data_IF_533722065332
#
_entry.id   IF_533722065332
#
_cell.length_a   1.000
_cell.length_b   1.000
_cell.length_c   1.000
_cell.angle_alpha   90.00
_cell.angle_beta   90.00
_cell.angle_gamma   90.00
#
_symmetry.space_group_name_H-M   'P 1'
#
loop_
_entity.id
_entity.type
_entity.pdbx_description
1 polymer ?
#
# COMPACT_ATOMS: atom_id res chain seq x y z
N UNK A 1 -48.75 -49.02 -22.32
CA UNK A 1 -47.00 -49.18 -22.57
C UNK A 1 -46.17 -48.40 -23.59
N UNK A 2 -46.24 -46.70 -22.84
CA UNK A 2 -45.86 -46.14 -24.31
C UNK A 2 -44.18 -45.70 -23.37
N UNK A 3 -43.19 -45.70 -24.21
CA UNK A 3 -42.28 -45.40 -23.92
C UNK A 3 -41.06 -43.94 -24.34
N UNK A 4 -40.87 -43.50 -23.12
CA UNK A 4 -40.10 -42.51 -22.82
C UNK A 4 -39.03 -42.33 -23.91
N UNK A 5 -38.93 -41.55 -25.05
CA UNK A 5 -37.85 -41.25 -25.90
C UNK A 5 -37.68 -39.56 -26.08
N UNK A 6 -37.30 -39.13 -24.86
CA UNK A 6 -37.05 -37.65 -24.98
C UNK A 6 -35.98 -37.09 -24.67
N UNK A 7 -35.12 -37.87 -23.72
CA UNK A 7 -33.97 -37.14 -22.99
C UNK A 7 -32.93 -37.39 -23.71
N UNK A 8 -32.50 -38.22 -24.73
CA UNK A 8 -31.10 -38.85 -25.16
C UNK A 8 -30.98 -37.55 -26.29
N UNK A 9 -31.42 -36.94 -26.88
CA UNK A 9 -31.48 -35.56 -28.49
C UNK A 9 -30.84 -34.18 -27.73
N UNK A 10 -30.89 -34.38 -26.30
CA UNK A 10 -30.41 -32.68 -26.05
C UNK A 10 -29.48 -32.86 -25.68
N UNK A 11 -28.52 -33.87 -25.50
CA UNK A 11 -26.81 -34.05 -25.54
C UNK A 11 -25.50 -33.80 -26.99
N UNK A 12 -26.69 -34.34 -27.83
CA UNK A 12 -25.98 -34.41 -28.83
C UNK A 12 -25.51 -33.17 -29.68
N UNK A 13 -26.35 -31.85 -30.09
CA UNK A 13 -26.25 -30.60 -29.96
C UNK A 13 -25.37 -29.79 -29.66
N UNK A 14 -24.72 -29.88 -28.23
CA UNK A 14 -23.34 -29.42 -27.87
C UNK A 14 -22.26 -29.72 -28.52
N UNK A 15 -21.64 -30.77 -28.87
CA UNK A 15 -20.45 -31.09 -29.40
C UNK A 15 -20.22 -30.66 -30.66
N UNK A 16 -21.25 -29.68 -31.60
CA UNK A 16 -20.84 -29.42 -32.94
C UNK A 16 -20.59 -27.38 -33.14
N UNK A 17 -19.80 -26.95 -31.57
CA UNK A 17 -19.38 -25.57 -31.89
C UNK A 17 -17.98 -25.29 -31.02
N UNK A 18 -17.28 -25.64 -31.72
CA UNK A 18 -16.04 -25.41 -31.20
C UNK A 18 -14.99 -25.15 -32.54
N UNK A 19 -15.13 -24.69 -33.22
CA UNK A 19 -14.12 -24.51 -34.20
C UNK A 19 -14.55 -22.65 -34.89
N UNK A 20 -13.78 -21.81 -34.29
CA UNK A 20 -13.39 -20.55 -34.59
C UNK A 20 -13.25 -19.25 -33.83
N UNK A 21 -12.09 -19.54 -32.85
CA UNK A 21 -11.56 -18.51 -31.84
C UNK A 21 -10.08 -19.07 -32.05
N UNK A 22 -9.44 -18.78 -32.53
CA UNK A 22 -8.06 -19.10 -32.80
C UNK A 22 -7.18 -17.51 -32.91
N UNK A 23 -7.52 -16.50 -33.48
CA UNK A 23 -6.75 -15.50 -33.10
C UNK A 23 -6.56 -14.66 -32.06
N UNK A 24 -6.98 -14.25 -31.00
CA UNK A 24 -6.94 -14.19 -29.87
C UNK A 24 -5.45 -13.72 -29.20
N UNK A 25 -5.08 -15.06 -29.68
CA UNK A 25 -4.01 -15.75 -28.57
C UNK A 25 -2.49 -15.19 -29.12
N UNK A 26 -1.78 -14.27 -30.47
CA UNK A 26 -1.06 -14.15 -30.49
C UNK A 26 -0.49 -12.52 -29.78
N UNK A 27 -1.20 -12.01 -28.80
CA UNK A 27 -1.00 -10.57 -28.83
C UNK A 27 0.02 -10.82 -27.01
N UNK A 28 0.11 -12.02 -26.48
CA UNK A 28 0.79 -12.50 -25.40
C UNK A 28 2.07 -12.66 -25.37
N UNK A 29 2.58 -13.06 -26.04
CA UNK A 29 3.87 -13.99 -26.21
C UNK A 29 5.25 -13.40 -26.47
N UNK A 30 4.70 -12.24 -27.03
CA UNK A 30 6.29 -11.18 -27.28
C UNK A 30 6.92 -10.27 -25.80
N UNK A 31 6.21 -10.56 -24.73
CA UNK A 31 7.31 -10.17 -23.42
C UNK A 31 7.74 -11.41 -22.96
N UNK A 32 8.01 -13.00 -23.34
CA UNK A 32 8.46 -13.61 -22.64
C UNK A 32 9.94 -13.85 -22.39
N UNK A 33 10.52 -13.17 -23.31
CA UNK A 33 11.91 -13.06 -23.50
C UNK A 33 12.73 -12.15 -22.46
N UNK A 34 12.63 -11.37 -21.76
CA UNK A 34 13.08 -10.93 -20.59
C UNK A 34 13.34 -11.20 -18.97
N UNK A 35 14.29 -12.29 -19.33
CA UNK A 35 14.98 -12.59 -18.09
C UNK A 35 14.49 -11.96 -16.64
N UNK A 36 13.53 -13.10 -15.88
CA UNK A 36 13.33 -13.80 -14.39
C UNK A 36 14.50 -13.52 -14.09
N UNK A 37 14.81 -12.20 -13.82
CA UNK A 37 16.11 -11.69 -12.90
C UNK A 37 15.08 -11.21 -11.91
N UNK A 38 15.18 -12.67 -10.93
CA UNK A 38 14.79 -12.75 -9.43
C UNK A 38 15.43 -11.55 -8.80
N UNK A 39 15.36 -10.34 -8.63
CA UNK A 39 15.72 -9.48 -7.51
C UNK A 39 15.14 -10.15 -6.32
N UNK A 40 15.70 -10.63 -5.21
CA UNK A 40 15.69 -11.11 -3.80
C UNK A 40 15.59 -9.43 -3.40
N UNK A 41 13.97 -9.74 -3.65
CA UNK A 41 14.03 -8.67 -2.61
C UNK A 41 13.66 -9.10 -0.98
N UNK A 42 14.63 -8.44 -0.78
CA UNK A 42 15.11 -8.46 0.64
C UNK A 42 14.21 -8.20 1.54
N UNK A 43 14.07 -8.76 2.81
CA UNK A 43 13.06 -8.17 3.83
C UNK A 43 14.02 -7.95 4.73
N UNK A 44 13.88 -7.09 5.84
CA UNK A 44 14.48 -6.47 6.79
C UNK A 44 13.46 -5.75 7.50
N UNK A 45 14.40 -6.14 8.94
CA UNK A 45 13.14 -5.27 10.04
C UNK A 45 14.06 -3.51 10.01
N UNK A 46 13.62 -2.89 10.07
CA UNK A 46 13.61 -1.31 9.99
C UNK A 46 12.90 -0.23 11.10
N UNK A 47 13.51 -0.10 12.21
CA UNK A 47 13.44 0.64 13.24
C UNK A 47 11.97 2.15 12.61
N UNK A 48 11.03 2.67 13.26
CA UNK A 48 10.15 3.88 12.89
C UNK A 48 11.05 4.70 12.53
N UNK A 49 11.73 5.13 13.40
CA UNK A 49 12.77 6.65 13.25
C UNK A 49 13.79 6.37 11.74
N UNK A 50 14.10 5.03 11.49
CA UNK A 50 15.01 5.44 10.24
C UNK A 50 13.37 5.34 9.31
N UNK A 51 12.52 4.97 8.91
CA UNK A 51 11.42 5.00 8.01
C UNK A 51 10.76 6.50 7.77
N UNK A 52 10.63 7.00 6.49
CA UNK A 52 10.27 8.11 6.10
C UNK A 52 9.13 7.78 5.35
N UNK A 53 7.63 8.02 5.76
CA UNK A 53 6.39 7.72 4.98
C UNK A 53 6.54 8.85 4.01
N UNK A 54 5.84 8.52 2.17
CA UNK A 54 5.86 9.40 1.33
C UNK A 54 4.78 10.88 1.65
N UNK A 55 5.61 11.95 1.54
CA UNK A 55 4.79 13.13 1.87
C UNK A 55 3.70 13.44 0.70
N UNK A 56 4.01 12.10 -0.21
CA UNK A 56 2.43 12.86 -1.83
C UNK A 56 1.64 11.29 -1.62
N UNK A 57 1.36 10.61 -0.17
CA UNK A 57 0.73 9.51 -0.36
C UNK A 57 -0.94 10.54 -0.88
N UNK A 58 -1.41 9.97 -1.71
CA UNK A 58 -2.41 10.52 -1.97
C UNK A 58 -3.74 10.33 -1.55
N UNK A 59 -4.04 9.47 -0.49
CA UNK A 59 -5.01 9.25 0.88
C UNK A 59 -4.38 9.33 2.26
N UNK A 60 -4.84 11.02 2.33
CA UNK A 60 -4.43 11.51 3.87
C UNK A 60 -4.51 10.71 5.06
N UNK A 61 -3.93 9.81 5.52
CA UNK A 61 -4.04 9.30 6.72
C UNK A 61 -3.60 10.30 8.06
N UNK A 62 -3.23 11.37 7.85
CA UNK A 62 -3.01 11.62 8.98
C UNK A 62 -3.58 13.23 8.81
N UNK A 63 -4.00 13.92 10.03
CA UNK A 63 -4.57 15.42 9.98
C UNK A 63 -3.36 16.00 9.33
N UNK A 64 -3.80 17.53 8.36
CA UNK A 64 -3.03 18.09 7.57
C UNK A 64 -1.34 18.40 8.64
N UNK A 65 -2.14 19.36 9.83
CA UNK A 65 -0.90 19.93 10.61
C UNK A 65 -0.14 18.93 10.85
N UNK A 66 -0.53 17.89 11.44
CA UNK A 66 0.39 17.00 11.88
C UNK A 66 1.30 16.56 11.05
N UNK A 67 0.81 16.51 9.68
CA UNK A 67 1.11 15.45 8.57
C UNK A 67 2.76 16.44 8.18
N UNK A 68 2.34 18.03 8.07
CA UNK A 68 3.15 19.15 7.87
C UNK A 68 4.33 19.36 9.07
N UNK A 69 4.18 18.86 10.48
CA UNK A 69 5.08 19.19 11.43
C UNK A 69 5.88 18.21 11.31
N UNK A 70 5.47 16.98 10.77
CA UNK A 70 6.06 15.60 11.07
C UNK A 70 7.64 15.88 9.61
N UNK A 71 7.01 16.44 8.25
CA UNK A 71 7.75 15.96 7.32
C UNK A 71 8.36 17.20 7.34
N UNK A 72 8.47 18.46 8.32
CA UNK A 72 9.19 20.10 8.68
C UNK A 72 10.43 19.48 9.63
N UNK A 73 10.48 18.32 10.17
CA UNK A 73 11.01 17.75 11.23
C UNK A 73 10.79 18.51 12.47
N UNK A 74 9.59 19.20 13.06
CA UNK A 74 9.33 19.71 14.23
C UNK A 74 8.75 18.42 14.88
N UNK A 75 8.17 17.43 14.64
CA UNK A 75 7.99 16.53 15.40
C UNK A 75 8.32 14.98 14.89
N UNK A 76 8.87 14.25 15.99
CA UNK A 76 9.12 12.84 15.44
C UNK A 76 7.77 11.54 15.41
N UNK A 77 8.26 10.61 14.75
CA UNK A 77 6.88 9.41 14.64
C UNK A 77 6.18 9.10 15.96
N UNK A 78 6.84 9.73 17.16
CA UNK A 78 6.51 9.04 18.80
C UNK A 78 5.72 10.69 18.83
N UNK A 79 5.57 11.44 18.59
CA UNK A 79 5.37 12.79 19.04
C UNK A 79 3.92 13.30 18.16
N UNK A 80 4.30 12.63 16.76
CA UNK A 80 2.93 12.96 16.15
C UNK A 80 2.17 11.99 16.46
N UNK A 81 2.42 10.59 16.93
CA UNK A 81 1.04 9.69 17.58
C UNK A 81 0.23 10.24 18.20
N UNK A 82 1.68 10.63 19.23
CA UNK A 82 1.11 11.54 20.77
C UNK A 82 -0.05 12.17 20.71
N UNK A 83 0.34 13.19 19.42
CA UNK A 83 -0.57 14.36 19.31
C UNK A 83 -1.89 13.99 18.86
N UNK A 84 -1.88 12.84 18.03
CA UNK A 84 -2.99 12.16 16.96
C UNK A 84 -3.62 11.39 17.99
N UNK A 85 -3.34 10.95 19.05
CA UNK A 85 -3.83 10.64 20.05
C UNK A 85 -5.01 11.32 21.07
N UNK A 86 -4.01 12.27 21.35
CA UNK A 86 -4.77 13.16 22.08
C UNK A 86 -5.83 13.96 21.14
N UNK A 87 -6.23 14.56 20.21
CA UNK A 87 -6.70 15.05 19.15
C UNK A 87 -8.04 13.96 18.91
N UNK A 88 -7.66 12.51 18.77
CA UNK A 88 -8.67 11.27 18.87
C UNK A 88 -9.58 11.42 19.87
N UNK A 89 -9.51 11.96 20.95
CA UNK A 89 -10.61 12.57 22.16
C UNK A 89 -11.73 13.35 22.31
N UNK A 90 -10.88 14.38 21.16
CA UNK A 90 -11.61 15.42 21.38
C UNK A 90 -12.74 15.71 19.85
N UNK A 91 -12.28 14.97 18.75
CA UNK A 91 -12.90 14.87 17.73
C UNK A 91 -13.30 13.56 17.31
N UNK A 92 -14.55 12.58 17.23
CA UNK A 92 -15.38 11.57 16.90
C UNK A 92 -14.56 11.12 15.21
N UNK A 93 -14.62 12.16 14.09
CA UNK A 93 -14.11 11.69 13.37
C UNK A 93 -12.91 11.40 13.22
N UNK A 94 -12.27 12.03 13.68
CA UNK A 94 -10.74 11.71 14.26
C UNK A 94 -10.35 10.22 15.57
N UNK A 95 -11.31 10.24 15.83
CA UNK A 95 -11.23 8.73 17.07
C UNK A 95 -11.60 7.63 16.09
N UNK A 96 -12.87 7.47 15.08
CA UNK A 96 -13.19 6.62 14.44
C UNK A 96 -11.64 5.83 13.31
N UNK A 97 -10.60 7.00 12.63
CA UNK A 97 -9.57 6.76 12.30
C UNK A 97 -8.69 6.16 12.83
N UNK A 98 -8.50 6.86 13.86
CA UNK A 98 -7.18 6.34 14.81
C UNK A 98 -7.59 4.77 15.48
N UNK A 99 -8.64 4.65 16.28
CA UNK A 99 -9.16 2.94 16.13
C UNK A 99 -9.47 2.11 14.82
N UNK A 100 -10.08 2.18 13.77
CA UNK A 100 -9.24 1.44 12.63
C UNK A 100 -7.61 1.65 12.41
N UNK A 101 -6.59 2.08 12.94
CA UNK A 101 -5.35 2.07 13.17
C UNK A 101 -5.22 1.58 13.99
N UNK A 102 -5.37 1.34 14.99
CA UNK A 102 -5.53 0.60 16.77
C UNK A 102 -5.73 -0.53 16.46
N UNK A 103 -6.64 -0.84 15.71
CA UNK A 103 -7.03 -2.57 15.32
C UNK A 103 -6.41 -2.86 14.61
N UNK A 104 -6.03 -2.65 13.49
CA UNK A 104 -4.48 -2.54 12.53
C UNK A 104 -3.76 -3.24 13.40
N UNK A 105 -2.80 -2.44 14.29
CA UNK A 105 -1.96 -2.39 14.80
C UNK A 105 -1.47 -3.16 15.69
N UNK A 106 -3.16 -3.79 16.74
CA UNK A 106 -2.91 -4.74 17.42
C UNK A 106 -2.56 -5.76 16.50
N UNK A 107 -3.19 -6.31 15.20
CA UNK A 107 -3.16 -7.66 14.89
C UNK A 107 -1.53 -7.75 14.63
N UNK A 108 -0.78 -6.68 14.83
CA UNK A 108 0.52 -7.09 14.48
C UNK A 108 1.17 -7.41 15.74
N UNK A 109 0.67 -7.34 16.96
CA UNK A 109 1.23 -8.24 18.16
C UNK A 109 0.26 -9.89 18.11
N UNK A 110 -0.30 -10.15 17.52
CA UNK A 110 -1.21 -11.36 17.76
C UNK A 110 -0.40 -12.49 16.63
N UNK A 111 -0.24 -11.70 15.57
CA UNK A 111 -0.02 -12.61 14.31
C UNK A 111 1.60 -12.03 13.70
N UNK A 112 1.99 -11.45 14.33
CA UNK A 112 3.25 -10.54 13.36
C UNK A 112 2.81 -9.51 12.05
N UNK A 113 3.76 -9.20 11.80
CA UNK A 113 3.59 -8.75 10.18
C UNK A 113 3.13 -9.20 8.97
N UNK A 114 1.93 -9.81 8.66
CA UNK A 114 1.82 -10.35 7.50
C UNK A 114 2.36 -9.80 6.08
N UNK A 115 1.93 -8.93 6.37
CA UNK A 115 2.44 -8.56 4.44
C UNK A 115 3.82 -7.66 5.16
N UNK A 116 4.90 -7.32 4.38
CA UNK A 116 5.75 -6.31 4.61
C UNK A 116 5.39 -5.04 4.32
N UNK A 117 5.97 -3.81 4.14
CA UNK A 117 5.60 -2.64 3.62
C UNK A 117 6.87 -2.66 2.60
N UNK A 118 6.84 -1.66 1.67
CA UNK A 118 7.56 -1.71 0.75
C UNK A 118 8.34 -0.27 0.47
N UNK A 119 9.90 -0.35 -0.25
CA UNK A 119 10.41 1.13 -0.20
C UNK A 119 12.01 0.75 -0.41
N UNK A 120 12.26 2.41 -0.88
CA UNK A 120 13.76 2.09 -0.66
C UNK A 120 14.88 2.94 0.31
N UNK A 121 16.35 2.52 -0.02
CA UNK A 121 17.07 3.07 1.22
C UNK A 121 17.75 4.67 0.55
N UNK A 122 17.29 5.44 1.06
CA UNK A 122 17.77 6.49 0.42
C UNK A 122 18.39 7.93 1.51
N UNK A 123 19.25 8.69 0.69
CA UNK A 123 19.92 9.43 1.93
C UNK A 123 18.79 10.80 1.81
N UNK A 124 18.20 10.98 3.00
CA UNK A 124 17.49 12.92 3.16
C UNK A 124 18.32 13.39 3.88
N UNK A 125 18.44 14.67 3.16
CA UNK A 125 18.98 15.41 4.56
C UNK A 125 20.50 15.06 5.23
N UNK A 126 20.66 14.03 4.48
CA UNK A 126 22.16 13.71 5.06
C UNK A 126 21.88 12.63 6.05
N UNK A 127 20.93 11.82 6.08
CA UNK A 127 20.61 10.62 6.72
C UNK A 127 20.11 9.39 6.11
N UNK A 128 20.86 8.20 6.04
CA UNK A 128 20.31 7.22 4.96
C UNK A 128 18.79 6.77 5.87
N UNK A 129 17.64 6.79 5.62
CA UNK A 129 16.18 6.73 5.55
C UNK A 129 15.65 5.64 4.55
N UNK A 130 14.69 4.50 5.18
CA UNK A 130 13.93 3.69 4.70
C UNK A 130 12.79 4.51 4.03
N UNK A 131 12.80 4.95 2.93
CA UNK A 131 11.53 5.62 2.16
C UNK A 131 10.71 4.76 1.60
N UNK A 132 9.79 5.28 2.54
CA UNK A 132 8.20 4.16 2.61
C UNK A 132 7.58 4.53 0.82
N UNK A 133 7.39 3.29 -0.20
CA UNK A 133 6.90 2.97 -1.40
C UNK A 133 5.23 3.03 -0.65
N UNK A 134 4.76 1.90 -0.14
CA UNK A 134 3.83 1.39 0.06
C UNK A 134 3.72 0.87 1.73
N UNK A 135 2.44 1.04 2.58
CA UNK A 135 2.21 0.63 4.00
C UNK A 135 2.43 1.85 5.10
N UNK A 136 1.54 3.06 4.86
CA UNK A 136 1.62 4.37 5.64
C UNK A 136 1.00 3.77 6.24
N UNK A 137 -0.05 3.12 6.06
CA UNK A 137 -1.43 2.64 7.13
C UNK A 137 -0.58 1.42 8.27
N UNK A 138 0.18 0.77 7.69
CA UNK A 138 1.20 -0.17 8.85
C UNK A 138 1.49 0.66 9.73
N UNK A 139 2.72 1.70 8.84
CA UNK A 139 3.42 2.45 10.01
C UNK A 139 2.78 3.34 10.59
N UNK A 140 1.99 3.99 10.45
CA UNK A 140 0.99 4.36 11.63
C UNK A 140 0.08 3.86 12.64
N UNK A 141 0.40 2.44 11.85
CA UNK A 141 -0.64 1.95 13.18
C UNK A 141 0.54 1.04 14.06
N UNK A 142 1.62 0.95 13.77
CA UNK A 142 2.57 0.62 14.80
C UNK A 142 2.93 1.66 15.88
N UNK A 143 3.05 3.10 15.13
CA UNK A 143 3.28 4.40 15.68
C UNK A 143 2.57 4.69 17.34
N UNK A 144 1.12 4.53 16.75
CA UNK A 144 -0.02 4.47 17.31
C UNK A 144 0.06 3.57 18.50
N UNK A 145 0.05 2.14 18.02
CA UNK A 145 -0.03 1.33 19.00
C UNK A 145 1.03 1.33 19.97
N UNK A 146 2.45 1.66 19.57
CA UNK A 146 3.76 2.09 20.46
C UNK A 146 3.35 3.61 21.25
N UNK A 147 2.59 4.50 20.67
CA UNK A 147 2.63 5.61 21.94
C UNK A 147 1.62 5.17 22.76
N UNK A 148 0.15 4.49 22.10
CA UNK A 148 -0.81 4.80 23.55
C UNK A 148 -0.40 3.37 24.14
N UNK A 149 0.82 2.17 23.95
CA UNK A 149 0.97 0.93 24.62
C UNK A 149 2.23 1.36 26.11
N UNK A 150 3.23 3.04 25.54
CA UNK A 150 3.84 3.17 26.92
C UNK A 150 5.11 2.53 26.61
N UNK A 151 5.33 2.05 25.08
CA UNK A 151 6.66 0.68 24.59
C UNK A 151 7.84 1.73 25.22
N UNK A 152 8.96 1.57 25.91
CA UNK A 152 10.07 1.63 26.13
C UNK A 152 10.97 1.67 24.55
N UNK A 153 10.77 0.36 24.29
CA UNK A 153 11.58 -0.16 23.19
C UNK A 153 10.76 0.87 21.59
N UNK A 154 12.08 1.05 20.75
CA UNK A 154 11.58 1.66 19.57
C UNK A 154 11.30 0.53 18.79
N UNK A 155 9.43 0.34 18.07
CA UNK A 155 8.93 -0.51 17.50
C UNK A 155 9.48 -0.29 15.93
N UNK A 156 9.56 -1.78 15.43
CA UNK A 156 10.15 -1.85 14.36
C UNK A 156 9.16 -2.10 13.30
N UNK A 157 9.26 -2.59 12.19
CA UNK A 157 8.58 -2.84 10.97
C UNK A 157 9.19 -3.68 9.84
N UNK A 158 8.58 -4.75 9.26
CA UNK A 158 9.50 -5.91 8.39
C UNK A 158 9.17 -4.82 7.06
N UNK A 159 10.27 -4.60 6.61
CA UNK A 159 10.51 -3.60 5.38
C UNK A 159 10.85 -4.24 4.04
N UNK A 160 10.67 -4.82 2.90
CA UNK A 160 10.92 -4.95 1.61
C UNK A 160 11.59 -3.96 0.94
N UNK A 161 12.61 -3.98 0.70
CA UNK A 161 13.80 -3.33 -0.30
C UNK A 161 13.38 -3.50 -1.65
N UNK A 162 12.93 -2.60 -2.24
CA UNK A 162 12.58 -2.80 -4.04
C UNK A 162 13.99 -2.07 -4.37
N UNK A 163 14.42 -2.48 -5.71
CA UNK A 163 14.90 -1.63 -6.84
C UNK A 163 14.71 -0.34 -6.87
N UNK A 164 15.41 0.18 -6.84
CA UNK A 164 15.09 2.12 -6.96
C UNK A 164 15.16 2.19 -8.72
N UNK A 165 15.27 1.07 -9.62
CA UNK A 165 15.44 1.19 -10.73
C UNK A 165 14.10 0.76 -11.28
N UNK A 166 13.40 0.46 -10.33
CA UNK A 166 11.64 -0.35 -10.06
C UNK A 166 10.91 0.82 -9.59
N UNK A 167 11.44 2.66 -8.67
CA UNK A 167 10.44 3.06 -8.18
C UNK A 167 10.10 3.66 -9.17
N UNK A 168 8.39 4.01 -9.25
CA UNK A 168 8.02 4.59 -10.01
C UNK A 168 5.94 4.76 -9.27
N UNK A 169 6.31 6.48 -9.23
CA UNK A 169 4.75 6.77 -8.61
C UNK A 169 3.89 6.21 -9.36
N UNK A 170 3.77 5.97 -10.82
CA UNK A 170 3.06 5.30 -11.19
C UNK A 170 2.32 3.57 -11.00
N UNK A 171 3.61 3.36 -10.41
CA UNK A 171 3.15 1.91 -9.50
C UNK A 171 2.67 1.90 -8.70
N UNK A 172 2.58 3.23 -7.59
CA UNK A 172 1.74 3.28 -6.56
C UNK A 172 0.34 3.90 -6.52
N UNK A 173 0.27 4.65 -7.77
CA UNK A 173 -0.88 4.79 -8.32
C UNK A 173 -2.00 3.52 -9.08
N UNK A 174 -1.09 2.61 -9.48
CA UNK A 174 -1.57 1.57 -10.18
C UNK A 174 -2.12 0.48 -8.71
N UNK A 175 -1.07 0.20 -8.13
CA UNK A 175 -1.78 -0.41 -6.96
C UNK A 175 -2.72 0.15 -5.99
N UNK A 176 -2.46 1.36 -5.81
CA UNK A 176 -4.20 1.91 -5.26
C UNK A 176 -5.41 2.18 -5.95
N UNK A 177 -4.98 2.02 -7.22
CA UNK A 177 -6.48 2.09 -8.47
C UNK A 177 -6.79 0.65 -7.72
N UNK A 178 -6.14 -0.59 -7.63
CA UNK A 178 -6.67 -2.09 -7.43
C UNK A 178 -7.04 -2.13 -6.12
N UNK A 179 -6.08 -1.48 -4.59
CA UNK A 179 -7.17 -1.62 -3.83
C UNK A 179 -8.40 -1.24 -3.22
N UNK A 180 -8.89 -0.25 -3.62
CA UNK A 180 -10.07 0.23 -3.60
C UNK A 180 -10.52 1.42 -4.04
N UNK A 181 -11.78 1.14 -4.84
CA UNK A 181 -12.47 2.57 -5.72
C UNK A 181 -11.67 3.59 -5.28
N UNK A 182 -11.04 4.34 -5.70
CA UNK A 182 -10.66 5.89 -4.88
C UNK A 182 -11.86 6.81 -5.92
N UNK A 183 -12.23 7.75 -4.88
CA UNK A 183 -13.57 9.17 -4.79
C UNK A 183 -12.58 10.01 -5.96
N UNK A 184 -13.50 10.21 -6.25
CA UNK A 184 -12.91 11.71 -7.92
C UNK A 184 -11.90 12.37 -7.33
N UNK A 185 -11.80 12.80 -5.99
CA UNK A 185 -11.00 14.16 -5.35
C UNK A 185 -9.82 13.07 -4.59
N UNK A 186 -9.90 11.80 -4.38
CA UNK A 186 -8.63 11.01 -4.23
C UNK A 186 -8.09 11.16 -5.74
N UNK A 187 -8.57 10.66 -6.68
CA UNK A 187 -7.69 10.57 -8.17
C UNK A 187 -7.42 11.88 -8.42
N UNK A 188 -8.08 13.51 -8.31
CA UNK A 188 -7.66 14.45 -8.95
C UNK A 188 -5.92 14.35 -8.11
N UNK A 189 -6.17 14.04 -6.78
CA UNK A 189 -5.22 14.72 -5.99
C UNK A 189 -3.96 13.60 -6.33
N UNK A 190 -3.48 12.32 -6.96
CA UNK A 190 -3.48 11.20 -7.07
C UNK A 190 -2.69 11.82 -8.41
N UNK A 191 -3.47 12.10 -9.43
CA UNK A 191 -3.07 13.05 -10.67
C UNK A 191 -1.68 14.05 -10.47
N UNK A 192 -2.29 15.14 -9.67
CA UNK A 192 -1.74 16.03 -8.91
C UNK A 192 -0.43 16.04 -8.49
N UNK A 193 -0.38 14.58 -7.63
CA UNK A 193 0.98 14.34 -7.33
C UNK A 193 1.46 13.67 -7.98
N UNK A 194 0.92 13.12 -9.03
CA UNK A 194 2.32 12.51 -10.41
C UNK A 194 2.95 13.82 -10.91
N UNK A 195 1.62 14.79 -11.39
CA UNK A 195 1.99 15.70 -12.66
C UNK A 195 3.64 16.51 -11.69
N UNK A 196 3.33 17.23 -10.21
CA UNK A 196 4.28 17.16 -9.48
C UNK A 196 5.69 16.75 -9.30
N UNK A 197 5.65 15.53 -9.08
CA UNK A 197 6.60 14.48 -9.15
C UNK A 197 7.42 14.24 -10.39
N UNK A 198 6.80 14.93 -11.88
CA UNK A 198 7.54 14.85 -12.91
C UNK A 198 7.60 16.44 -13.35
N UNK A 199 6.96 17.15 -12.69
CA UNK A 199 7.69 18.56 -13.02
C UNK A 199 9.02 19.39 -11.92
N UNK A 200 9.44 18.07 -11.04
CA UNK A 200 10.39 18.69 -10.02
C UNK A 200 10.00 20.29 -8.95
N UNK A 201 8.66 20.12 -8.99
CA UNK A 201 8.06 21.09 -8.02
C UNK A 201 8.17 20.96 -6.83
N UNK A 202 8.69 21.91 -5.86
CA UNK A 202 8.77 21.76 -4.45
C UNK A 202 7.52 21.26 -3.63
#
# INVERSE_FOLDING_TARGET
>A
MAKDKGTADLFARRAGKKKKDSQAEGYFTASEGRANRTSSSRIVSVPLSQILPDRFQPRPILPLDLKDAYFRGEADWRETARAWLARAKQDPGVEARVNTLLELGGTFGEHGQIKPVTGVWEEIRGEVRFHLETGERRFWAKALNAASGGMEEEPRLECREIDTQRRSRERQVVENIHAEKPTAVARAREISSLILSKLDLP
#
